data_IF_911226900095
#
_entry.id   IF_911226900095
#
_cell.length_a   1.000
_cell.length_b   1.000
_cell.length_c   1.000
_cell.angle_alpha   90.00
_cell.angle_beta   90.00
_cell.angle_gamma   90.00
#
_symmetry.space_group_name_H-M   'P 1'
#
loop_
_entity.id
_entity.type
_entity.pdbx_description
1 polymer ?
#
# COMPACT_ATOMS: atom_id res chain seq x y z
N UNK A 1 -17.30 -15.25 22.65
CA UNK A 1 -16.63 -16.34 23.05
C UNK A 1 -15.38 -16.22 21.68
N UNK A 2 -14.14 -15.90 21.30
CA UNK A 2 -13.77 -15.77 20.02
C UNK A 2 -12.38 -16.48 20.67
N UNK A 3 -12.08 -17.68 20.66
CA UNK A 3 -10.43 -18.51 20.89
C UNK A 3 -9.73 -17.69 20.11
N UNK A 4 -8.73 -16.87 20.61
CA UNK A 4 -7.52 -16.68 20.18
C UNK A 4 -6.61 -18.03 19.50
N UNK A 5 -6.37 -17.74 18.18
CA UNK A 5 -5.39 -18.88 17.67
C UNK A 5 -3.84 -18.65 18.72
N UNK A 6 -3.35 -19.58 19.45
CA UNK A 6 -2.10 -19.37 20.24
C UNK A 6 -1.30 -19.88 18.94
N UNK A 7 -0.48 -19.15 18.37
CA UNK A 7 0.88 -19.05 17.56
C UNK A 7 2.08 -19.86 18.74
N UNK A 8 2.18 -20.72 18.36
CA UNK A 8 3.82 -21.54 18.65
C UNK A 8 3.84 -21.96 17.17
N UNK A 9 4.55 -21.65 15.83
CA UNK A 9 5.05 -21.91 14.87
C UNK A 9 6.02 -21.60 14.22
N UNK A 10 7.35 -21.70 14.22
CA UNK A 10 8.52 -21.69 13.22
C UNK A 10 8.19 -20.93 12.18
N UNK A 11 8.55 -19.53 12.37
CA UNK A 11 8.85 -18.32 10.85
C UNK A 11 9.38 -18.73 9.74
N UNK A 12 9.80 -19.94 9.61
CA UNK A 12 10.30 -20.42 7.71
C UNK A 12 9.53 -21.08 6.80
N UNK A 13 8.61 -20.82 7.05
CA UNK A 13 7.36 -21.56 6.45
C UNK A 13 6.79 -20.13 6.24
N UNK A 14 6.60 -19.74 4.09
CA UNK A 14 5.65 -18.73 3.86
C UNK A 14 4.38 -18.62 4.05
N UNK A 15 3.85 -17.48 3.71
CA UNK A 15 2.48 -16.73 4.03
C UNK A 15 1.06 -18.24 3.63
N UNK A 16 0.60 -18.83 5.04
CA UNK A 16 -0.60 -19.42 5.23
C UNK A 16 -1.90 -18.46 4.74
N UNK A 17 -2.13 -18.89 3.45
CA UNK A 17 -3.03 -18.59 2.94
C UNK A 17 -4.13 -19.20 3.49
N UNK A 18 -5.19 -18.75 4.20
CA UNK A 18 -6.40 -19.49 4.66
C UNK A 18 -7.70 -19.61 3.18
N UNK A 19 -7.65 -19.94 2.14
CA UNK A 19 -8.69 -20.07 1.20
C UNK A 19 -9.87 -21.09 2.02
N UNK A 20 -10.87 -20.23 2.89
CA UNK A 20 -12.20 -20.58 2.83
C UNK A 20 -12.60 -21.19 1.94
N UNK A 21 -12.63 -22.80 1.79
CA UNK A 21 -13.81 -23.21 0.86
C UNK A 21 -15.13 -23.52 1.33
N UNK A 22 -16.08 -22.16 1.22
CA UNK A 22 -17.36 -22.04 1.82
C UNK A 22 -18.36 -22.16 0.58
N UNK A 23 -18.30 -23.47 0.36
CA UNK A 23 -19.42 -23.52 -1.03
C UNK A 23 -20.85 -23.08 -0.59
N UNK A 24 -21.58 -22.11 -1.02
CA UNK A 24 -22.72 -21.80 -0.26
C UNK A 24 -23.46 -21.63 -2.26
N UNK A 25 -24.31 -22.80 -2.53
CA UNK A 25 -25.15 -23.16 -3.54
C UNK A 25 -26.16 -22.14 -3.23
N UNK A 26 -26.60 -21.36 -4.25
CA UNK A 26 -28.51 -20.68 -4.31
C UNK A 26 -28.83 -21.04 -5.62
N UNK A 27 -29.27 -21.86 -5.59
CA UNK A 27 -30.67 -21.81 -6.68
C UNK A 27 -31.14 -20.76 -6.67
N UNK A 28 -31.16 -20.43 -7.95
CA UNK A 28 -32.36 -18.98 -8.43
C UNK A 28 -33.26 -19.70 -9.42
N UNK A 29 -34.48 -19.38 -8.89
CA UNK A 29 -35.32 -19.66 -9.59
C UNK A 29 -35.77 -18.63 -10.70
N UNK A 30 -36.00 -18.81 -12.48
CA UNK A 30 -36.23 -17.93 -13.18
C UNK A 30 -37.88 -17.74 -13.19
N UNK A 31 -38.20 -16.21 -12.86
CA UNK A 31 -38.93 -16.47 -13.84
C UNK A 31 -39.49 -15.25 -14.75
N UNK A 32 -39.90 -15.50 -16.36
CA UNK A 32 -39.53 -14.64 -17.27
C UNK A 32 -40.71 -14.08 -17.22
N UNK A 33 -41.07 -12.92 -17.25
CA UNK A 33 -42.32 -11.87 -18.07
C UNK A 33 -41.59 -10.96 -19.13
N UNK A 34 -42.47 -11.27 -20.17
CA UNK A 34 -41.95 -10.64 -21.53
C UNK A 34 -42.92 -9.24 -21.04
N UNK A 35 -42.39 -8.13 -20.92
CA UNK A 35 -42.87 -6.68 -21.19
C UNK A 35 -41.89 -5.92 -22.68
N UNK A 36 -42.19 -5.90 -23.63
CA UNK A 36 -42.16 -5.12 -24.93
C UNK A 36 -42.57 -3.52 -24.65
N UNK A 37 -42.08 -3.04 -24.01
CA UNK A 37 -42.23 -1.20 -24.16
C UNK A 37 -40.83 -0.33 -24.99
N UNK A 38 -41.33 0.08 -25.98
CA UNK A 38 -40.06 0.93 -26.75
C UNK A 38 -40.04 2.33 -26.20
N UNK A 39 -39.45 2.31 -25.09
CA UNK A 39 -38.58 3.48 -24.64
C UNK A 39 -37.63 4.22 -25.16
N UNK A 40 -37.09 5.50 -25.34
CA UNK A 40 -36.21 5.72 -25.94
C UNK A 40 -35.24 5.88 -24.30
N UNK A 41 -33.84 5.17 -25.32
CA UNK A 41 -32.87 5.07 -23.90
C UNK A 41 -32.22 6.22 -24.07
N UNK A 42 -32.62 7.34 -22.79
CA UNK A 42 -31.47 7.80 -22.44
C UNK A 42 -30.63 7.25 -22.03
N UNK A 43 -29.74 6.67 -22.47
CA UNK A 43 -28.27 6.15 -22.45
C UNK A 43 -27.79 6.43 -21.00
N UNK A 44 -28.70 6.61 -19.80
CA UNK A 44 -27.78 6.54 -18.24
C UNK A 44 -26.34 5.94 -18.17
N UNK A 45 -25.69 6.89 -18.24
CA UNK A 45 -23.85 6.72 -17.92
C UNK A 45 -24.02 5.86 -17.04
N UNK A 46 -24.08 4.52 -17.15
CA UNK A 46 -23.98 3.84 -15.95
C UNK A 46 -22.20 3.32 -15.92
N UNK A 47 -21.34 4.62 -15.22
CA UNK A 47 -20.15 4.25 -14.49
C UNK A 47 -19.84 3.12 -13.98
N UNK A 48 -18.83 2.61 -14.39
CA UNK A 48 -18.40 1.42 -13.97
C UNK A 48 -18.24 1.39 -12.84
N UNK A 49 -18.50 0.72 -11.92
CA UNK A 49 -18.07 0.64 -10.19
C UNK A 49 -16.71 -0.42 -9.82
N UNK A 50 -15.67 -0.11 -9.40
CA UNK A 50 -14.55 -0.81 -9.18
C UNK A 50 -14.01 -0.37 -7.81
N UNK A 51 -14.55 -1.74 -6.61
CA UNK A 51 -14.07 -1.69 -5.35
C UNK A 51 -12.50 -1.74 -5.15
N UNK A 52 -12.07 -0.68 -4.14
CA UNK A 52 -10.51 -1.04 -3.67
C UNK A 52 -10.26 -1.03 -2.13
N UNK A 53 -9.27 -2.12 -2.11
CA UNK A 53 -9.33 -2.57 -0.82
C UNK A 53 -7.97 -1.84 -0.43
N UNK A 54 -7.68 -1.04 0.69
CA UNK A 54 -6.48 -0.51 0.91
C UNK A 54 -6.35 -0.04 2.37
N UNK A 55 -5.21 0.10 3.23
CA UNK A 55 -5.04 0.36 4.70
C UNK A 55 -5.16 1.95 4.34
N UNK A 56 -5.02 2.56 5.65
CA UNK A 56 -4.77 3.82 5.77
C UNK A 56 -5.15 4.67 5.17
N UNK A 57 -6.37 4.94 4.43
CA UNK A 57 -6.64 6.22 3.07
C UNK A 57 -6.11 7.39 3.49
N UNK A 58 -6.44 8.31 4.65
CA UNK A 58 -5.66 9.15 4.68
C UNK A 58 -3.79 9.13 4.96
N UNK A 59 -3.19 7.97 4.76
CA UNK A 59 -1.85 8.67 4.70
C UNK A 59 -1.31 8.75 2.93
N UNK A 60 0.00 9.35 3.23
CA UNK A 60 0.18 10.21 2.29
C UNK A 60 0.74 8.87 0.80
N UNK A 61 0.92 7.89 1.43
CA UNK A 61 1.06 6.27 0.80
C UNK A 61 0.32 6.05 -0.11
N UNK A 62 -1.35 6.73 0.09
CA UNK A 62 -2.18 6.76 -1.18
C UNK A 62 -2.26 8.04 -1.77
N UNK A 63 -1.91 8.59 -1.65
CA UNK A 63 -2.16 10.36 -2.16
C UNK A 63 -2.00 10.21 -3.32
N UNK A 64 -1.91 9.63 -4.77
CA UNK A 64 -2.32 9.61 -6.12
C UNK A 64 -3.20 9.36 -6.27
N UNK A 65 -3.62 8.13 -5.61
CA UNK A 65 -5.16 7.18 -5.75
C UNK A 65 -6.20 8.45 -4.96
N UNK A 66 -6.15 9.07 -3.97
CA UNK A 66 -7.13 10.16 -3.04
C UNK A 66 -7.06 11.40 -3.97
N UNK A 67 -5.79 11.73 -5.00
CA UNK A 67 -5.79 12.62 -6.00
C UNK A 67 -6.97 12.39 -7.47
N UNK A 68 -6.57 11.24 -8.12
CA UNK A 68 -7.15 10.81 -8.51
C UNK A 68 -9.00 10.73 -8.37
N UNK A 69 -9.40 10.12 -7.49
CA UNK A 69 -10.77 10.73 -6.73
C UNK A 69 -10.83 11.94 -6.52
N UNK A 70 -10.87 12.91 -5.78
CA UNK A 70 -11.03 14.30 -5.63
C UNK A 70 -11.19 15.39 -6.83
N UNK A 71 -9.79 15.06 -7.82
CA UNK A 71 -10.00 16.04 -8.56
C UNK A 71 -11.06 15.20 -9.96
N UNK A 72 -11.71 13.89 -9.89
CA UNK A 72 -12.63 13.72 -10.60
C UNK A 72 -12.09 12.56 -11.90
N UNK A 73 -10.81 12.60 -11.52
CA UNK A 73 -10.00 11.78 -12.72
C UNK A 73 -11.06 10.37 -12.69
N UNK A 74 -11.42 9.74 -11.51
CA UNK A 74 -11.50 8.49 -12.31
C UNK A 74 -13.36 8.73 -12.55
N UNK A 75 -13.88 9.86 -11.99
CA UNK A 75 -15.90 9.86 -12.48
C UNK A 75 -15.24 10.26 -14.56
N UNK A 76 -14.63 11.08 -14.47
CA UNK A 76 -14.05 11.30 -16.30
C UNK A 76 -13.23 10.34 -17.01
N UNK A 77 -13.12 9.09 -16.41
CA UNK A 77 -12.38 7.88 -17.16
C UNK A 77 -14.13 7.29 -16.74
N UNK A 78 -15.04 7.60 -16.79
CA UNK A 78 -16.21 6.82 -16.63
C UNK A 78 -16.17 5.41 -15.57
N UNK A 79 -15.83 5.58 -14.67
CA UNK A 79 -15.91 4.60 -13.31
C UNK A 79 -16.01 5.20 -11.99
N UNK A 80 -16.88 4.75 -11.01
CA UNK A 80 -16.97 4.97 -9.85
C UNK A 80 -16.16 4.03 -8.87
N UNK A 81 -15.21 4.57 -8.15
CA UNK A 81 -14.78 3.52 -7.58
C UNK A 81 -14.79 3.72 -5.27
N UNK A 82 -15.16 2.24 -5.17
CA UNK A 82 -15.68 1.92 -4.16
C UNK A 82 -14.87 1.30 -3.18
N UNK A 83 -14.56 2.48 -1.80
CA UNK A 83 -13.34 2.08 -1.28
C UNK A 83 -13.15 1.05 0.04
N UNK A 84 -12.50 0.54 0.09
CA UNK A 84 -12.48 -0.41 1.25
C UNK A 84 -11.64 -0.83 2.38
N UNK A 85 -11.74 0.45 3.44
CA UNK A 85 -10.71 0.12 4.20
C UNK A 85 -10.30 -0.73 4.98
N UNK A 86 -9.31 -0.86 5.35
CA UNK A 86 -8.78 -2.38 6.04
C UNK A 86 -7.58 -1.38 7.48
N UNK A 87 -7.50 -2.42 8.16
CA UNK A 87 -6.50 -1.64 9.13
C UNK A 87 -5.09 -2.64 9.12
N UNK A 88 -4.54 -2.95 7.92
CA UNK A 88 -3.63 -3.33 7.21
C UNK A 88 -3.58 -3.48 5.84
N UNK A 89 -2.19 -3.56 5.61
CA UNK A 89 -2.13 -3.78 3.49
C UNK A 89 -2.40 -5.42 3.60
N UNK A 90 -1.82 -6.06 4.76
CA UNK A 90 -2.36 -7.73 4.80
C UNK A 90 -3.42 -7.73 4.63
N UNK A 91 -4.34 -7.20 5.36
CA UNK A 91 -5.63 -7.51 4.83
C UNK A 91 -6.33 -7.01 4.24
N UNK A 92 -5.92 -5.89 3.63
CA UNK A 92 -6.64 -5.57 2.05
C UNK A 92 -6.10 -6.51 1.09
N UNK A 93 -5.16 -7.46 0.91
CA UNK A 93 -4.45 -8.50 0.49
C UNK A 93 -5.86 -9.70 0.22
N UNK A 94 -6.46 -9.61 2.09
CA UNK A 94 -7.48 -10.86 1.97
C UNK A 94 -8.94 -10.41 1.40
N UNK A 95 -8.93 -9.52 1.42
CA UNK A 95 -10.46 -8.90 1.09
C UNK A 95 -10.14 -9.14 -0.34
N UNK A 96 -9.41 -9.09 -1.07
CA UNK A 96 -9.00 -8.83 -2.37
C UNK A 96 -9.18 -10.79 -2.80
N UNK A 97 -8.30 -11.07 -2.13
CA UNK A 97 -8.46 -12.69 -2.34
C UNK A 97 -9.72 -13.17 -2.24
N UNK A 98 -10.32 -12.99 -0.85
CA UNK A 98 -11.93 -13.44 -0.78
C UNK A 98 -12.98 -13.14 -1.85
N UNK A 99 -12.62 -12.36 -2.98
CA UNK A 99 -13.29 -11.51 -4.06
C UNK A 99 -14.16 -10.80 -3.42
N UNK A 100 -14.08 -10.33 -2.51
CA UNK A 100 -14.55 -8.94 -1.67
C UNK A 100 -14.28 -7.24 -2.26
N UNK A 101 -13.26 -7.12 -2.83
CA UNK A 101 -12.20 -6.30 -3.42
C UNK A 101 -11.89 -6.43 -5.26
N UNK A 102 -12.38 -5.72 -6.17
CA UNK A 102 -11.70 -5.74 -7.11
C UNK A 102 -10.23 -5.71 -7.44
N UNK A 103 -9.83 -4.57 -6.93
CA UNK A 103 -8.21 -3.89 -7.18
C UNK A 103 -7.51 -3.70 -5.52
N UNK A 104 -6.13 -4.02 -5.18
CA UNK A 104 -5.83 -3.73 -3.94
C UNK A 104 -4.88 -2.29 -4.52
N UNK A 105 -4.65 -1.28 -3.32
CA UNK A 105 -3.59 0.09 -3.22
C UNK A 105 -2.81 -0.61 -1.96
N UNK A 106 -1.22 -1.16 -2.87
CA UNK A 106 -0.69 -1.64 -1.29
C UNK A 106 0.68 -1.62 -1.53
N UNK A 107 1.89 -2.30 -0.92
CA UNK A 107 2.86 -2.64 -1.81
C UNK A 107 3.38 -3.56 -2.84
N UNK A 108 4.10 -3.29 -3.47
CA UNK A 108 4.51 -4.22 -4.48
C UNK A 108 4.77 -5.43 -4.30
N UNK A 109 5.10 -6.13 -3.02
CA UNK A 109 6.08 -7.17 -2.46
C UNK A 109 4.60 -7.92 -2.35
N UNK A 110 3.69 -7.69 -2.16
CA UNK A 110 2.22 -8.77 -1.41
C UNK A 110 2.62 -9.46 -3.34
N UNK A 111 2.36 -8.64 -4.21
CA UNK A 111 2.18 -9.21 -5.45
C UNK A 111 3.28 -10.10 -5.50
N UNK A 112 4.54 -9.79 -5.39
CA UNK A 112 6.11 -10.90 -5.24
C UNK A 112 5.83 -12.15 -5.11
N UNK A 113 5.01 -11.75 -3.30
CA UNK A 113 4.23 -12.63 -2.63
C UNK A 113 3.45 -14.02 -3.52
N UNK A 114 2.61 -13.40 -3.69
CA UNK A 114 1.21 -13.84 -4.51
C UNK A 114 1.64 -14.31 -5.83
N UNK A 115 2.37 -13.79 -6.17
CA UNK A 115 3.25 -14.60 -7.65
C UNK A 115 4.08 -15.97 -7.12
N UNK A 116 5.10 -15.94 -6.16
CA UNK A 116 5.74 -16.83 -5.72
C UNK A 116 4.61 -17.97 -4.95
N UNK A 117 3.97 -17.52 -4.47
CA UNK A 117 2.56 -18.63 -4.25
C UNK A 117 1.78 -19.39 -5.34
N UNK A 118 2.12 -18.51 -6.54
CA UNK A 118 1.63 -19.48 -8.14
C UNK A 118 -0.05 -19.15 -7.85
N UNK A 119 -0.22 -17.87 -7.45
CA UNK A 119 -1.41 -17.32 -7.50
C UNK A 119 -0.98 -16.01 -9.26
N UNK A 120 -2.45 -15.86 -9.70
CA UNK A 120 -1.87 -15.21 -10.46
C UNK A 120 -2.49 -13.86 -10.70
N UNK A 121 -1.76 -12.94 -9.34
CA UNK A 121 -1.87 -11.50 -9.89
C UNK A 121 -1.38 -10.33 -10.73
N UNK A 122 -1.35 -9.25 -10.88
CA UNK A 122 -0.41 -8.38 -11.12
C UNK A 122 -0.40 -6.67 -11.14
N UNK A 123 0.60 -6.56 -10.90
CA UNK A 123 0.58 -5.11 -10.60
C UNK A 123 0.54 -4.07 -11.55
N UNK A 124 -0.20 -3.12 -12.04
CA UNK A 124 -0.85 -2.31 -12.93
C UNK A 124 -0.49 -0.50 -13.49
N UNK A 125 -0.13 -0.36 -11.96
CA UNK A 125 0.06 1.05 -11.86
C UNK A 125 1.40 1.48 -10.38
N UNK A 126 2.35 1.87 -11.05
CA UNK A 126 3.16 2.27 -9.87
C UNK A 126 3.01 3.27 -9.22
N UNK A 127 2.74 4.00 -8.51
CA UNK A 127 2.57 5.04 -7.49
C UNK A 127 3.46 5.80 -6.48
N UNK A 128 4.61 4.61 -6.25
CA UNK A 128 5.81 5.12 -5.55
C UNK A 128 7.29 4.54 -6.03
N UNK A 129 7.95 5.21 -5.59
CA UNK A 129 9.20 4.89 -6.09
C UNK A 129 10.30 4.60 -5.00
N UNK A 130 9.65 4.86 -4.07
CA UNK A 130 9.98 4.07 -2.81
C UNK A 130 9.10 3.79 -1.56
N UNK A 131 9.79 3.07 -0.56
CA UNK A 131 8.85 2.63 0.44
C UNK A 131 7.72 3.28 1.16
N UNK A 132 8.23 4.90 1.39
CA UNK A 132 7.80 5.85 2.35
C UNK A 132 7.29 5.19 3.57
N UNK A 133 8.11 4.31 4.11
CA UNK A 133 7.61 3.90 5.46
C UNK A 133 9.06 4.01 6.71
N UNK A 134 9.30 5.10 7.60
CA UNK A 134 10.41 5.19 8.16
C UNK A 134 10.18 4.10 9.70
N UNK A 135 11.59 4.10 10.34
CA UNK A 135 11.52 3.33 11.52
C UNK A 135 12.38 4.49 12.74
N UNK A 136 11.10 4.88 13.40
CA UNK A 136 11.54 5.61 14.64
C UNK A 136 11.35 4.99 16.06
N UNK A 137 12.64 5.47 16.77
CA UNK A 137 13.05 5.43 18.18
C UNK A 137 11.72 6.51 19.10
N UNK A 138 10.84 6.09 20.28
CA UNK A 138 10.41 6.95 20.59
C UNK A 138 11.10 7.60 21.66
N UNK A 139 10.82 9.07 21.81
CA UNK A 139 11.44 9.56 22.63
C UNK A 139 12.06 9.30 23.86
N UNK A 140 10.93 9.01 24.49
CA UNK A 140 11.25 8.29 25.99
C UNK A 140 12.19 7.09 25.47
N UNK A 141 12.15 6.44 25.07
CA UNK A 141 13.12 5.38 24.88
C UNK A 141 14.68 5.50 24.45
N UNK A 142 14.58 6.80 23.91
CA UNK A 142 15.92 7.35 23.36
C UNK A 142 16.61 7.90 24.42
N UNK A 143 16.31 8.30 25.47
CA UNK A 143 17.33 8.46 26.87
C UNK A 143 18.03 7.73 26.75
N UNK A 144 19.53 8.27 27.09
CA UNK A 144 20.73 7.28 27.21
C UNK A 144 20.59 6.44 26.48
N UNK A 145 20.51 6.27 25.23
CA UNK A 145 20.94 5.10 24.34
C UNK A 145 21.82 6.00 23.54
N UNK A 146 22.88 5.28 23.35
CA UNK A 146 23.85 5.58 22.34
C UNK A 146 23.92 5.13 21.24
N UNK A 147 23.50 3.84 21.25
CA UNK A 147 23.51 2.88 19.63
C UNK A 147 22.40 1.95 20.08
N UNK A 148 21.59 1.62 18.36
CA UNK A 148 20.68 0.49 18.88
C UNK A 148 20.61 -0.40 19.53
N UNK A 149 21.97 -1.59 19.01
CA UNK A 149 22.36 -2.12 19.46
C UNK A 149 22.34 -2.64 21.02
N UNK A 150 22.91 -1.57 21.88
CA UNK A 150 21.86 -1.54 23.20
C UNK A 150 20.70 -2.15 23.39
N UNK A 151 19.81 -1.69 22.35
CA UNK A 151 18.70 -2.04 23.30
C UNK A 151 17.95 -3.39 23.17
N UNK A 152 17.31 -4.11 23.93
CA UNK A 152 16.73 -5.37 24.60
C UNK A 152 15.38 -5.45 24.83
N UNK A 153 14.53 -6.21 24.51
CA UNK A 153 13.36 -6.19 24.07
C UNK A 153 12.24 -5.43 24.15
N UNK A 154 12.79 -4.73 22.72
CA UNK A 154 11.86 -3.79 21.95
C UNK A 154 10.60 -4.35 22.00
N UNK A 155 9.52 -3.26 21.95
CA UNK A 155 7.91 -3.09 21.43
C UNK A 155 8.41 -2.64 20.41
N UNK A 156 8.07 -3.20 18.80
CA UNK A 156 7.77 -2.60 17.28
C UNK A 156 6.52 -2.54 17.18
N UNK A 157 6.34 -0.98 16.88
CA UNK A 157 4.51 -0.96 16.72
C UNK A 157 4.53 -1.40 14.96
N UNK A 158 3.64 -1.88 14.35
CA UNK A 158 3.59 -1.99 13.17
C UNK A 158 2.26 -2.05 12.82
N UNK A 159 1.92 -2.04 11.10
CA UNK A 159 0.40 -1.76 10.88
C UNK A 159 -0.44 -3.38 11.01
N UNK A 160 0.36 -4.58 10.72
CA UNK A 160 0.31 -6.25 11.22
C UNK A 160 0.92 -6.79 10.85
N UNK A 161 1.55 -8.39 11.42
CA UNK A 161 2.24 -8.95 10.71
C UNK A 161 1.74 -9.42 9.37
N UNK A 162 2.81 -9.64 8.58
CA UNK A 162 2.43 -9.67 6.65
C UNK A 162 2.86 -8.30 6.34
N UNK A 163 2.43 -6.93 6.67
CA UNK A 163 2.39 -5.87 6.47
C UNK A 163 3.87 -5.35 5.68
N UNK A 164 3.73 -4.68 4.76
CA UNK A 164 4.99 -3.80 4.33
C UNK A 164 5.81 -3.05 5.61
N UNK A 165 5.01 -2.88 6.48
CA UNK A 165 5.71 -1.94 8.25
C UNK A 165 6.36 -3.23 8.63
N UNK A 166 6.01 -3.98 8.64
CA UNK A 166 6.37 -5.29 9.53
C UNK A 166 7.64 -5.95 8.20
N UNK A 167 7.49 -6.01 6.96
CA UNK A 167 9.46 -6.30 6.37
C UNK A 167 9.87 -5.22 6.58
N UNK A 168 9.41 -3.66 6.67
CA UNK A 168 10.48 -2.74 7.00
C UNK A 168 11.31 -2.73 7.99
N UNK A 169 10.65 -3.38 9.09
CA UNK A 169 10.79 -3.23 10.18
C UNK A 169 12.02 -4.70 10.60
N UNK A 170 11.72 -5.74 9.98
CA UNK A 170 12.20 -7.51 9.71
C UNK A 170 14.06 -6.75 8.95
N UNK A 171 13.62 -6.03 8.01
CA UNK A 171 14.81 -5.46 7.30
C UNK A 171 15.82 -4.74 8.28
N UNK A 172 14.89 -3.64 8.92
CA UNK A 172 15.83 -2.39 9.84
C UNK A 172 17.00 -3.56 10.98
N UNK A 173 15.76 -4.46 11.63
CA UNK A 173 16.53 -5.10 11.92
C UNK A 173 18.12 -6.01 11.97
N UNK A 174 17.45 -6.64 10.81
CA UNK A 174 18.69 -7.64 10.28
C UNK A 174 19.96 -6.26 10.28
N UNK A 175 19.97 -4.89 9.26
CA UNK A 175 20.67 -4.50 9.58
C UNK A 175 21.36 -3.96 10.25
N UNK A 176 20.93 -3.86 11.59
CA UNK A 176 21.74 -3.44 12.94
C UNK A 176 21.72 -4.37 14.03
N UNK A 177 21.68 -5.73 13.80
CA UNK A 177 22.12 -6.65 14.06
C UNK A 177 21.12 -7.58 15.32
N UNK A 178 19.81 -7.08 14.89
CA UNK A 178 19.05 -7.17 15.90
C UNK A 178 18.41 -8.59 15.77
N UNK A 179 18.90 -9.97 16.67
CA UNK A 179 17.60 -10.57 16.25
C UNK A 179 16.11 -10.54 16.36
N UNK A 180 15.22 -11.34 15.66
CA UNK A 180 13.73 -11.02 15.11
C UNK A 180 13.05 -11.54 17.09
N UNK A 181 13.91 -12.45 17.81
CA UNK A 181 13.43 -13.12 18.54
C UNK A 181 13.76 -12.34 20.15
N UNK A 182 14.48 -11.22 19.59
CA UNK A 182 14.81 -10.23 20.89
C UNK A 182 13.76 -8.97 21.10
N UNK A 183 12.43 -8.69 20.02
CA UNK A 183 12.24 -8.11 19.54
C UNK A 183 10.47 -8.60 20.00
N UNK A 184 9.62 -7.37 20.49
CA UNK A 184 8.27 -7.95 20.55
C UNK A 184 7.31 -7.21 19.66
N UNK A 185 6.80 -7.41 18.42
CA UNK A 185 5.77 -6.75 17.37
C UNK A 185 4.37 -6.78 17.27
N UNK A 186 3.76 -5.72 17.89
CA UNK A 186 2.43 -4.73 18.59
C UNK A 186 1.85 -4.38 16.82
N UNK A 187 0.86 -5.00 16.40
CA UNK A 187 -0.13 -5.00 15.77
C UNK A 187 -1.14 -3.55 15.94
N UNK A 188 -0.97 -2.02 15.36
CA UNK A 188 -1.59 -0.90 15.56
C UNK A 188 -2.29 -1.05 14.87
N UNK A 189 -3.10 -1.72 13.61
CA UNK A 189 -3.28 -1.24 12.25
C UNK A 189 -2.40 0.14 11.37
N UNK A 190 -3.73 0.19 10.33
CA UNK A 190 -2.87 1.48 9.51
C UNK A 190 -3.55 3.14 10.14
N UNK A 191 -4.74 3.33 10.91
CA UNK A 191 -5.45 4.09 11.52
C UNK A 191 -4.03 5.35 11.95
N UNK A 192 -4.15 6.35 11.58
CA UNK A 192 -3.60 7.75 12.54
C UNK A 192 -4.21 7.54 13.76
N UNK A 193 -5.30 7.21 14.17
CA UNK A 193 -6.06 7.28 15.67
C UNK A 193 -5.37 6.20 16.41
N UNK A 194 -5.05 4.89 16.39
CA UNK A 194 -4.83 4.15 17.02
C UNK A 194 -2.93 3.83 16.83
N UNK A 195 -2.34 4.23 16.03
CA UNK A 195 -0.54 5.14 16.41
C UNK A 195 -0.90 5.77 17.20
N UNK A 196 -1.06 6.93 17.44
CA UNK A 196 -1.13 8.15 18.15
C UNK A 196 -1.88 7.59 19.73
N UNK A 197 -3.04 6.92 19.76
CA UNK A 197 -3.40 6.61 21.02
C UNK A 197 -2.13 5.29 21.67
N UNK A 198 -1.35 4.22 20.65
CA UNK A 198 -0.31 3.45 21.16
C UNK A 198 0.78 4.25 21.78
N UNK A 199 1.43 5.69 20.80
CA UNK A 199 2.54 6.22 21.41
C UNK A 199 2.29 7.00 22.57
N UNK A 200 0.88 7.63 22.82
CA UNK A 200 0.36 8.03 24.25
C UNK A 200 0.88 7.37 25.44
N UNK A 201 0.23 6.23 24.88
CA UNK A 201 0.36 5.21 26.20
C UNK A 201 1.23 4.53 26.59
N UNK A 202 2.28 4.66 25.39
CA UNK A 202 3.48 4.35 25.99
C UNK A 202 3.47 2.92 25.01
N UNK A 203 2.98 2.43 24.39
CA UNK A 203 2.55 0.82 24.21
C UNK A 203 3.70 0.09 23.04
N UNK A 204 4.49 1.08 22.65
CA UNK A 204 5.60 0.79 21.90
C UNK A 204 6.71 1.35 21.96
N UNK A 205 8.09 1.04 21.77
CA UNK A 205 9.28 1.54 21.97
C UNK A 205 9.99 2.03 20.42
N UNK A 206 9.31 1.34 19.13
CA UNK A 206 9.60 1.74 18.02
C UNK A 206 8.32 1.58 17.28
N UNK A 207 8.51 2.60 16.39
CA UNK A 207 7.12 2.72 15.92
C UNK A 207 7.92 2.54 14.07
N UNK A 208 7.43 1.90 13.17
CA UNK A 208 7.48 1.26 11.66
C UNK A 208 6.45 2.04 11.12
N UNK A 209 5.89 3.03 10.59
CA UNK A 209 5.02 3.39 10.05
C UNK A 209 5.13 4.51 8.51
N UNK A 210 3.95 5.00 8.30
CA UNK A 210 3.88 6.05 6.84
C UNK A 210 3.71 7.18 7.39
N UNK A 211 3.91 8.49 6.65
CA UNK A 211 3.26 9.64 6.87
C UNK A 211 2.07 10.22 6.69
N UNK A 212 0.88 11.11 7.36
CA UNK A 212 1.84 11.88 8.01
C UNK A 212 2.04 11.98 9.47
N UNK A 213 1.42 10.92 9.57
CA UNK A 213 2.06 10.12 11.62
C UNK A 213 3.38 10.47 12.10
N UNK A 214 4.24 9.78 11.08
CA UNK A 214 5.90 9.59 11.51
C UNK A 214 5.78 11.00 11.58
N UNK A 215 5.86 12.46 10.54
CA UNK A 215 6.24 13.33 10.38
C UNK A 215 5.92 14.58 11.81
N UNK A 216 4.26 14.05 11.61
CA UNK A 216 4.17 14.64 13.32
C UNK A 216 4.61 14.32 14.19
N UNK A 217 4.98 13.17 14.52
CA UNK A 217 5.93 12.82 15.95
C UNK A 217 6.84 12.63 15.57
N UNK A 218 7.81 13.04 14.44
CA UNK A 218 9.19 13.72 14.70
C UNK A 218 9.31 15.32 14.65
N UNK A 219 7.82 15.99 14.26
CA UNK A 219 8.17 17.87 14.67
C UNK A 219 8.04 17.64 15.98
N UNK A 220 6.80 17.00 16.23
CA UNK A 220 6.80 17.62 18.11
C UNK A 220 7.78 16.83 18.88
N UNK A 221 8.94 16.38 18.21
CA UNK A 221 10.42 15.66 18.91
C UNK A 221 9.51 14.21 20.01
N UNK A 222 8.41 13.57 19.66
CA UNK A 222 8.16 12.42 20.07
C UNK A 222 8.85 11.54 19.79
N UNK A 223 9.28 11.56 18.25
CA UNK A 223 10.29 10.32 17.75
C UNK A 223 11.36 10.62 17.31
N UNK A 224 12.78 9.88 17.21
CA UNK A 224 14.00 9.94 16.61
C UNK A 224 13.73 9.02 15.80
N UNK A 225 13.95 9.06 14.50
CA UNK A 225 14.34 8.76 13.13
C UNK A 225 15.83 7.97 13.13
N UNK A 226 15.75 6.21 13.38
CA UNK A 226 16.50 5.55 13.11
C UNK A 226 16.41 5.41 11.36
N UNK A 227 16.09 5.22 10.64
CA UNK A 227 15.82 4.77 9.41
C UNK A 227 15.11 5.53 8.03
N UNK A 228 14.99 5.58 7.50
CA UNK A 228 14.04 6.57 6.51
C UNK A 228 14.22 5.86 5.14
N UNK A 229 12.97 5.77 4.38
CA UNK A 229 12.73 5.45 2.98
C UNK A 229 11.77 6.85 2.31
N UNK A 230 11.40 7.29 3.31
CA UNK A 230 10.44 8.81 2.48
C UNK A 230 11.17 9.22 1.24
N UNK A 231 12.63 9.33 1.08
CA UNK A 231 13.37 10.33 -0.05
C UNK A 231 13.70 8.91 -1.17
N UNK A 232 13.96 9.52 -2.49
CA UNK A 232 14.79 8.57 -3.31
C UNK A 232 16.36 7.87 -2.79
N UNK A 233 17.12 8.92 -2.34
CA UNK A 233 18.58 9.06 -1.89
C UNK A 233 18.44 7.72 -0.92
N UNK A 234 17.43 7.81 0.61
CA UNK A 234 17.87 7.20 1.77
C UNK A 234 17.11 5.65 0.85
N UNK A 235 16.03 5.98 0.84
CA UNK A 235 15.69 4.34 -0.40
C UNK A 235 17.10 3.32 -0.77
N UNK A 236 17.27 4.51 -1.66
CA UNK A 236 18.88 3.94 -2.86
C UNK A 236 19.68 3.29 -1.50
N UNK A 237 20.09 3.73 -0.60
CA UNK A 237 21.01 4.02 0.24
C UNK A 237 20.77 2.27 0.89
N UNK A 238 19.33 2.61 1.33
CA UNK A 238 19.28 0.88 2.29
C UNK A 238 19.13 0.01 1.60
N UNK A 239 18.50 -0.06 0.49
CA UNK A 239 18.35 -0.91 -0.62
C UNK A 239 19.01 -1.46 -1.48
N UNK A 240 20.03 -0.57 -1.88
CA UNK A 240 21.12 -0.91 -3.22
C UNK A 240 20.74 -0.03 -4.51
N UNK A 241 19.31 0.19 -4.13
CA UNK A 241 19.32 0.60 -5.83
C UNK A 241 17.62 1.25 -5.77
N UNK A 242 16.92 1.41 -7.14
CA UNK A 242 15.87 2.04 -7.28
C UNK A 242 14.68 1.09 -6.58
N UNK A 243 13.46 1.22 -6.14
CA UNK A 243 12.38 0.68 -5.76
C UNK A 243 11.47 0.82 -6.26
N UNK A 244 10.60 -0.45 -6.62
CA UNK A 244 9.17 -0.38 -6.59
C UNK A 244 8.39 -0.84 -5.52
N UNK A 245 7.74 0.24 -4.95
CA UNK A 245 6.82 0.11 -4.02
C UNK A 245 5.11 0.01 -3.69
N UNK A 246 4.50 1.40 -3.54
CA UNK A 246 2.82 1.55 -3.59
C UNK A 246 2.68 1.24 -5.24
N UNK A 247 1.63 0.60 -5.22
CA UNK A 247 1.45 0.34 -6.40
C UNK A 247 -0.34 -0.21 -6.43
N UNK A 248 -1.06 0.05 -7.61
CA UNK A 248 -2.57 -0.66 -7.43
C UNK A 248 -2.08 -2.18 -8.30
N UNK A 249 -2.85 -3.26 -7.59
CA UNK A 249 -2.62 -4.47 -8.09
C UNK A 249 -4.02 -5.00 -7.95
N UNK A 250 -4.34 -6.43 -8.92
CA UNK A 250 -5.31 -7.34 -9.13
C UNK A 250 -5.12 -8.25 -9.55
N UNK A 251 -6.24 -9.58 -9.55
CA UNK A 251 -6.52 -10.85 -10.02
C UNK A 251 -6.19 -10.56 -11.66
N UNK A 252 -4.92 -11.52 -12.41
CA UNK A 252 -4.79 -11.31 -13.87
C UNK A 252 -6.27 -11.49 -14.77
N UNK A 253 -7.11 -12.46 -13.90
CA UNK A 253 -8.70 -12.15 -14.49
C UNK A 253 -9.60 -10.84 -14.53
N UNK A 254 -8.91 -10.13 -13.49
CA UNK A 254 -10.12 -8.42 -13.46
C UNK A 254 -9.22 -7.86 -14.73
N UNK A 255 -8.45 -7.94 -14.73
CA UNK A 255 -7.14 -6.59 -15.71
C UNK A 255 -7.58 -7.46 -17.57
N UNK A 256 -8.15 -8.70 -17.68
CA UNK A 256 -8.35 -9.45 -18.98
C UNK A 256 -9.72 -8.98 -18.77
N UNK A 257 -10.68 -9.35 -17.66
CA UNK A 257 -12.42 -9.20 -18.25
C UNK A 257 -12.87 -7.77 -18.06
N UNK A 258 -12.28 -7.16 -17.05
CA UNK A 258 -12.73 -5.77 -16.80
C UNK A 258 -11.47 -5.17 -17.54
N UNK A 259 -11.08 -5.43 -18.55
CA UNK A 259 -10.18 -4.37 -19.04
C UNK A 259 -10.02 -2.84 -18.99
N UNK A 260 -11.47 -2.27 -18.95
CA UNK A 260 -11.95 -0.99 -19.47
C UNK A 260 -11.76 -0.18 -18.15
N UNK A 261 -12.50 -1.05 -17.53
CA UNK A 261 -12.04 -0.27 -15.80
C UNK A 261 -10.66 -0.29 -15.44
N UNK A 262 -9.70 -1.28 -15.54
CA UNK A 262 -8.31 -1.16 -14.73
C UNK A 262 -7.76 -0.11 -15.75
N UNK A 263 -8.13 0.39 -17.54
CA UNK A 263 -7.72 1.64 -18.20
C UNK A 263 -8.04 2.50 -17.22
N UNK A 264 -9.19 2.49 -17.15
CA UNK A 264 -9.58 3.59 -16.33
C UNK A 264 -9.30 4.33 -14.90
N UNK A 265 -9.29 3.77 -14.12
CA UNK A 265 -8.42 3.63 -12.89
C UNK A 265 -6.72 3.64 -13.43
N UNK A 266 -6.26 3.22 -14.26
CA UNK A 266 -4.98 3.30 -14.41
C UNK A 266 -4.71 4.68 -14.89
N UNK A 267 -5.85 5.17 -15.91
CA UNK A 267 -5.01 6.92 -16.65
C UNK A 267 -5.95 7.65 -15.17
N UNK A 268 -6.42 7.58 -14.80
CA UNK A 268 -6.90 8.15 -13.00
C UNK A 268 -5.64 8.57 -12.49
N UNK A 269 -5.03 8.02 -12.09
CA UNK A 269 -3.87 7.52 -10.94
C UNK A 269 -2.40 8.07 -12.06
N UNK A 270 -2.17 7.75 -13.43
CA UNK A 270 -1.38 8.73 -13.83
C UNK A 270 -1.47 10.22 -14.50
N UNK A 271 -2.89 10.48 -14.47
CA UNK A 271 -3.09 11.94 -14.34
C UNK A 271 -3.12 12.74 -12.96
N UNK A 272 -3.76 12.18 -12.16
CA UNK A 272 -2.90 12.53 -10.68
C UNK A 272 -1.39 12.53 -10.04
N UNK A 273 -0.73 11.65 -10.47
CA UNK A 273 0.41 11.38 -10.93
C UNK A 273 1.20 12.33 -11.44
N UNK A 274 0.89 13.33 -13.25
CA UNK A 274 1.39 14.03 -13.92
C UNK A 274 0.33 15.49 -13.07
N UNK A 275 -0.19 15.45 -12.44
CA UNK A 275 -0.47 17.08 -11.91
C UNK A 275 -0.14 17.18 -10.30
N UNK A 276 0.31 16.06 -9.41
CA UNK A 276 1.74 16.14 -8.36
C UNK A 276 2.53 16.56 -8.50
N UNK A 277 3.08 16.38 -9.80
CA UNK A 277 4.76 17.03 -10.08
C UNK A 277 4.60 18.56 -10.02
N UNK A 278 3.34 19.47 -10.55
CA UNK A 278 3.71 20.49 -10.38
C UNK A 278 2.73 21.38 -9.32
N UNK A 279 1.63 20.50 -8.94
CA UNK A 279 0.37 21.34 -8.12
C UNK A 279 1.50 22.13 -6.77
N UNK A 280 1.03 22.95 -6.33
CA UNK A 280 1.46 23.87 -5.34
C UNK A 280 0.89 23.52 -3.76
N UNK A 281 1.19 24.10 -2.83
CA UNK A 281 0.66 24.05 -1.37
C UNK A 281 -0.63 24.05 -1.73
N UNK A 282 -1.22 25.25 -2.24
CA UNK A 282 -2.81 25.95 -2.10
C UNK A 282 -3.62 24.84 -3.25
N UNK A 283 -3.28 24.13 -3.85
CA UNK A 283 -3.69 22.98 -4.87
C UNK A 283 -3.84 21.60 -4.20
N UNK A 284 -3.22 21.30 -3.58
CA UNK A 284 -3.00 20.04 -2.56
C UNK A 284 -4.17 20.27 -1.46
N UNK A 285 -3.80 21.53 -0.69
CA UNK A 285 -5.02 21.51 0.09
C UNK A 285 -6.73 21.94 0.06
N UNK A 286 -6.55 22.44 -1.48
CA UNK A 286 -7.98 22.75 -1.98
C UNK A 286 -8.67 21.33 -2.36
N UNK A 287 -7.70 20.27 -2.67
CA UNK A 287 -8.26 19.16 -3.17
C UNK A 287 -8.20 17.73 -2.53
N UNK A 288 -7.31 18.22 -1.04
CA UNK A 288 -7.04 16.91 -0.06
C UNK A 288 -7.95 17.35 0.72
N UNK A 289 -9.34 16.31 0.99
CA UNK A 289 -10.11 16.49 2.62
C UNK A 289 -9.41 16.76 3.43
N UNK A 290 -9.85 17.61 4.54
CA UNK A 290 -9.23 18.14 5.77
C UNK A 290 -8.76 17.06 6.81
N UNK A 291 -9.55 15.88 7.04
CA UNK A 291 -9.69 15.01 7.29
C UNK A 291 -8.43 14.24 7.18
N UNK A 292 -7.82 14.39 6.14
CA UNK A 292 -6.10 13.64 5.69
C UNK A 292 -4.95 14.69 6.98
N UNK A 293 -5.00 16.10 7.11
CA UNK A 293 -4.45 16.47 7.75
C UNK A 293 -3.72 16.67 8.99
N UNK A 294 -4.64 15.55 9.30
CA UNK A 294 -4.25 15.24 11.40
C UNK A 294 -5.07 16.43 11.94
N UNK A 295 -5.12 17.42 11.74
CA UNK A 295 -5.71 18.82 11.94
C UNK A 295 -4.63 19.87 12.10
N UNK A 296 -3.59 19.94 11.17
CA UNK A 296 -2.30 20.74 10.94
C UNK A 296 -2.18 20.55 9.32
N UNK A 297 -2.30 21.53 8.74
CA UNK A 297 -2.50 21.84 7.12
C UNK A 297 -0.77 21.90 6.87
N UNK A 298 0.46 23.10 7.73
CA UNK A 298 1.67 22.72 7.74
C UNK A 298 2.65 21.70 7.81
N UNK A 299 1.91 20.71 8.92
CA UNK A 299 2.68 19.64 9.28
C UNK A 299 2.30 18.48 7.86
N UNK A 300 1.16 18.42 7.51
CA UNK A 300 0.76 17.33 6.27
C UNK A 300 1.41 18.14 4.88
N UNK A 301 1.50 19.74 4.68
CA UNK A 301 2.44 19.83 3.36
C UNK A 301 4.23 19.59 3.88
N UNK A 302 4.63 19.89 5.06
CA UNK A 302 6.11 19.56 5.41
C UNK A 302 5.88 18.14 5.29
N UNK A 303 5.28 17.16 5.54
CA UNK A 303 5.07 15.25 5.46
C UNK A 303 5.41 15.51 3.97
N UNK A 304 3.94 15.91 2.88
CA UNK A 304 3.95 15.73 1.51
C UNK A 304 5.42 16.16 0.99
N UNK A 305 6.17 17.19 1.30
CA UNK A 305 7.44 17.74 0.68
C UNK A 305 8.27 17.12 0.69
N UNK A 306 8.46 16.35 1.80
CA UNK A 306 9.75 15.32 1.77
C UNK A 306 9.25 13.75 1.06
N UNK A 307 7.88 13.36 0.51
CA UNK A 307 7.55 12.52 0.06
C UNK A 307 8.08 13.19 -1.62
N UNK A 308 7.48 13.98 -2.45
CA UNK A 308 7.39 14.24 -2.62
C UNK A 308 7.96 13.84 -4.17
N UNK A 309 9.26 13.47 -4.19
CA UNK A 309 10.61 13.29 -4.93
C UNK A 309 10.11 11.34 -5.10
N UNK A 310 9.23 10.92 -4.19
CA UNK A 310 9.22 9.33 -4.40
C UNK A 310 7.78 8.42 -4.65
N UNK A 311 7.25 9.39 -5.24
CA UNK A 311 5.88 9.62 -5.92
C UNK A 311 6.56 9.34 -7.41
N UNK A 312 5.87 7.93 -8.02
CA UNK A 312 6.10 8.18 -9.71
C UNK A 312 6.01 9.12 -9.93
N UNK A 313 6.70 9.08 -11.26
CA UNK A 313 6.31 10.21 -12.20
C UNK A 313 5.64 9.59 -13.47
N UNK A 314 5.20 8.38 -13.78
CA UNK A 314 4.43 8.21 -14.88
C UNK A 314 3.56 6.81 -14.34
N UNK A 315 3.79 6.18 -13.50
CA UNK A 315 3.43 4.71 -13.34
C UNK A 315 3.83 3.84 -13.92
N UNK A 316 5.43 4.19 -14.29
CA UNK A 316 6.23 2.56 -15.25
C UNK A 316 6.66 2.10 -14.29
N UNK A 317 7.10 0.56 -14.10
CA UNK A 317 7.80 0.06 -13.33
C UNK A 317 8.66 -0.38 -14.22
N UNK A 318 10.06 0.27 -13.43
CA UNK A 318 11.83 0.22 -13.62
C UNK A 318 11.58 -1.31 -13.63
N UNK A 319 12.37 -1.90 -14.33
CA UNK A 319 13.17 -3.35 -14.35
C UNK A 319 14.38 -3.28 -13.01
N UNK A 320 14.84 -2.49 -12.70
CA UNK A 320 15.95 -2.26 -11.82
C UNK A 320 15.13 -2.21 -10.30
N UNK A 321 14.43 -1.48 -10.27
CA UNK A 321 13.27 -1.72 -9.34
C UNK A 321 12.27 -2.52 -8.81
N UNK A 322 11.80 -3.07 -9.78
CA UNK A 322 11.63 -4.33 -9.40
C UNK A 322 12.43 -5.29 -9.24
N UNK A 323 13.86 -6.04 -9.87
CA UNK A 323 14.51 -6.37 -8.91
C UNK A 323 15.04 -5.98 -7.77
N UNK A 324 15.26 -5.27 -7.36
CA UNK A 324 15.79 -4.21 -5.81
C UNK A 324 14.09 -4.88 -4.96
N UNK A 325 12.90 -4.94 -5.65
CA UNK A 325 11.81 -4.91 -4.54
C UNK A 325 12.02 -6.46 -4.63
N UNK A 326 12.22 -8.07 -5.65
CA UNK A 326 12.36 -9.27 -4.83
C UNK A 326 13.41 -9.61 -4.29
N UNK A 327 14.84 -8.33 -4.79
CA UNK A 327 16.17 -8.98 -3.37
C UNK A 327 15.58 -8.48 -1.87
N UNK A 328 14.68 -8.13 -1.74
CA UNK A 328 13.96 -7.43 -0.64
C UNK A 328 13.47 -8.34 0.58
N UNK A 329 12.66 -8.75 -0.83
CA UNK A 329 11.63 -10.78 -0.48
C UNK A 329 12.89 -11.29 0.05
N UNK A 330 13.73 -12.05 -0.81
CA UNK A 330 14.37 -12.71 -0.70
C UNK A 330 15.30 -12.87 0.63
N UNK A 331 15.20 -11.67 1.35
CA UNK A 331 15.98 -11.76 2.58
C UNK A 331 15.13 -12.28 3.84
N UNK A 332 13.88 -12.31 3.52
CA UNK A 332 12.36 -12.26 4.79
C UNK A 332 12.12 -14.28 4.18
N UNK A 333 12.22 -14.61 3.40
CA UNK A 333 11.79 -15.87 2.29
C UNK A 333 12.69 -16.93 1.58
N UNK A 334 12.74 -17.92 1.67
CA UNK A 334 13.77 -18.78 1.13
C UNK A 334 13.65 -18.32 -0.40
N UNK A 335 15.35 -18.87 -1.13
CA UNK A 335 15.02 -18.20 -2.28
C UNK A 335 13.91 -19.36 -3.20
N UNK A 336 12.86 -18.95 -4.24
CA UNK A 336 12.43 -19.03 -5.00
C UNK A 336 13.54 -19.95 -6.07
N UNK A 337 12.89 -21.00 -6.39
CA UNK A 337 13.63 -21.73 -7.97
C UNK A 337 13.32 -20.90 -9.35
N UNK A 338 12.58 -20.00 -9.29
CA UNK A 338 12.58 -19.28 -10.35
C UNK A 338 12.10 -17.86 -10.62
N UNK A 339 12.89 -17.02 -9.94
CA UNK A 339 12.62 -15.60 -9.75
C UNK A 339 12.82 -14.90 -10.93
N UNK A 340 13.18 -15.32 -12.21
CA UNK A 340 13.09 -14.47 -13.56
C UNK A 340 11.72 -14.13 -13.93
N UNK A 341 10.65 -15.87 -13.43
CA UNK A 341 9.43 -15.72 -14.23
C UNK A 341 8.50 -14.60 -13.37
N UNK A 342 8.61 -14.93 -11.76
CA UNK A 342 8.14 -14.08 -10.82
C UNK A 342 7.87 -12.78 -11.02
N UNK A 343 9.02 -12.46 -11.68
CA UNK A 343 9.22 -10.94 -11.79
C UNK A 343 8.54 -10.77 -13.07
N UNK A 344 8.66 -11.61 -14.57
CA UNK A 344 8.30 -11.06 -15.59
C UNK A 344 6.58 -10.98 -15.38
N UNK A 345 5.58 -11.76 -14.44
CA UNK A 345 4.36 -11.69 -14.16
C UNK A 345 4.04 -11.25 -13.25
N UNK A 346 4.83 -10.63 -12.23
CA UNK A 346 4.04 -9.55 -11.31
C UNK A 346 3.39 -8.47 -11.58
N UNK A 347 4.57 -7.80 -12.91
CA UNK A 347 3.75 -6.71 -13.23
C UNK A 347 3.73 -6.53 -14.82
N UNK A 348 2.85 -4.92 -15.26
CA UNK A 348 2.74 -4.95 -16.73
C UNK A 348 2.71 -3.38 -16.87
N UNK A 349 3.26 -2.83 -17.77
CA UNK A 349 3.38 -1.58 -17.82
C UNK A 349 2.59 -1.37 -19.11
N UNK A 350 1.56 -2.18 -19.76
CA UNK A 350 0.60 -2.17 -20.99
C UNK A 350 -0.44 -1.16 -20.59
N UNK A 351 -1.10 -1.08 -19.18
CA UNK A 351 -2.04 -0.04 -19.07
C UNK A 351 -1.54 1.14 -19.08
N UNK A 352 -0.26 1.24 -18.13
CA UNK A 352 0.10 2.83 -18.51
C UNK A 352 0.60 3.15 -19.84
N UNK A 353 1.11 2.31 -20.57
CA UNK A 353 1.84 2.87 -21.97
C UNK A 353 0.71 3.43 -22.71
N UNK A 354 -0.67 2.81 -22.53
CA UNK A 354 -1.56 3.48 -23.34
C UNK A 354 -2.29 4.67 -22.66
N UNK A 355 -2.62 4.63 -20.88
CA UNK A 355 -3.17 6.02 -20.38
C UNK A 355 -2.08 6.83 -21.00
N UNK A 356 -0.77 6.78 -21.11
CA UNK A 356 0.00 7.93 -21.50
C UNK A 356 -0.03 8.65 -22.83
N UNK A 357 -0.35 7.35 -23.71
CA UNK A 357 -0.75 8.04 -25.41
C UNK A 357 -2.26 8.96 -24.75
N UNK A 358 -2.99 8.28 -24.38
CA UNK A 358 -4.26 9.06 -24.20
C UNK A 358 -4.54 10.33 -23.48
N UNK A 359 -3.65 10.97 -22.75
CA UNK A 359 -3.17 12.12 -22.26
C UNK A 359 -2.27 12.86 -23.05
N UNK A 360 -1.60 12.35 -24.17
CA UNK A 360 -0.73 13.23 -24.72
C UNK A 360 -1.38 13.66 -26.46
N UNK A 361 -2.74 13.02 -26.27
CA UNK A 361 -3.41 13.37 -27.37
C UNK A 361 -4.52 14.49 -27.09
#
# INVERSE_FOLDING_TARGET
LYAEPIFHGNYSRGIVVFVNQGRRNFSALAAATLFSSHGSSLASDVSQRVSISLAAPTSLYHLPLVLAEHLGYFKSAGIQVDWIECDSGFQAVQMALNGESDVVSGAFEHVLDLQAAGLPWRAFVLQSRAPQISVGLTSRRAVGVKQVSELKSLKIGISSLGSATHWMALHWLKQVGLPIDAVQFVALGGGTANVMEAMRAGAVDVLCHVDPVLHYLEQKNELRLLTDTRTLSSSQRMFGGPFASACLFGKVAFLQKRSDAAKAMTLGVVRALNWLKTAGPTDILKTVPSHHWMGDRALYLGALEKLRESYSLDGVFGKDAVQTAWRMRALRIAQDARPLAVLERSYTNQLVQAAKRKISD
#
